data_IF_875981058561
#
_entry.id   IF_875981058561
#
_cell.length_a   1.000
_cell.length_b   1.000
_cell.length_c   1.000
_cell.angle_alpha   90.00
_cell.angle_beta   90.00
_cell.angle_gamma   90.00
#
_symmetry.space_group_name_H-M   'P 1'
#
loop_
_entity.id
_entity.type
_entity.pdbx_description
1 polymer ?
#
# COMPACT_ATOMS: atom_id res chain seq x y z
N UNK A 1 9.71 10.99 -3.01
CA UNK A 1 8.87 10.04 -2.11
C UNK A 1 7.72 10.61 -2.46
N UNK A 2 6.91 9.81 -2.49
CA UNK A 2 5.56 10.13 -2.92
C UNK A 2 4.75 8.93 -1.58
N UNK A 3 3.66 9.94 -0.96
CA UNK A 3 2.94 9.44 -0.08
C UNK A 3 1.59 9.38 -0.49
N UNK A 4 1.04 8.37 -0.68
CA UNK A 4 -0.70 8.26 -1.03
C UNK A 4 -1.07 7.93 -0.06
N UNK A 5 -1.96 8.87 0.75
CA UNK A 5 -2.35 8.32 1.80
C UNK A 5 -4.23 8.67 1.09
N UNK A 6 -4.76 6.99 0.81
CA UNK A 6 -6.17 7.66 0.41
C UNK A 6 -7.43 6.64 1.02
N UNK A 7 -7.82 7.89 1.52
CA UNK A 7 -8.90 7.02 2.61
C UNK A 7 -10.46 7.08 1.63
N UNK A 8 -10.36 5.40 1.11
CA UNK A 8 -11.71 5.29 0.12
C UNK A 8 -12.86 4.89 1.16
N UNK A 9 -14.04 5.28 1.75
CA UNK A 9 -14.93 4.60 2.88
C UNK A 9 -14.64 4.07 3.28
N UNK A 10 -14.35 2.78 3.26
CA UNK A 10 -14.24 1.71 4.73
C UNK A 10 -12.75 1.09 4.22
N UNK A 11 -11.78 1.69 3.48
CA UNK A 11 -10.22 1.02 3.11
C UNK A 11 -9.88 2.69 3.19
N UNK A 12 -8.62 2.26 3.98
CA UNK A 12 -7.11 2.96 4.54
C UNK A 12 -5.92 2.70 3.81
N UNK A 13 -5.22 2.95 2.74
CA UNK A 13 -3.93 2.73 2.02
C UNK A 13 -2.92 3.78 2.31
N UNK A 14 -1.73 3.32 2.85
CA UNK A 14 -0.52 4.15 3.07
C UNK A 14 0.86 3.24 2.01
N UNK A 15 1.03 3.67 1.02
CA UNK A 15 2.15 3.40 0.62
C UNK A 15 3.42 4.12 0.53
N UNK A 16 4.78 3.50 0.78
CA UNK A 16 5.65 4.00 0.51
C UNK A 16 6.25 3.60 -0.52
N UNK A 17 6.81 3.90 -1.61
CA UNK A 17 7.32 3.96 -3.13
C UNK A 17 8.72 4.60 -3.03
N UNK A 18 9.76 3.96 -3.58
CA UNK A 18 11.49 4.61 -3.98
C UNK A 18 11.50 4.02 -5.11
N UNK A 19 12.53 4.51 -6.41
CA UNK A 19 13.30 4.31 -6.85
C UNK A 19 14.16 3.65 -6.79
N UNK A 20 14.63 2.48 -7.10
CA UNK A 20 15.99 1.42 -6.87
C UNK A 20 16.96 2.06 -8.08
N UNK A 21 18.39 2.09 -7.28
CA UNK A 21 18.83 2.12 -8.35
C UNK A 21 19.62 1.66 -9.38
N UNK A 22 19.21 0.61 -9.51
CA UNK A 22 19.11 -0.03 -10.68
C UNK A 22 18.05 -0.28 -11.68
N UNK A 23 17.08 0.66 -11.60
CA UNK A 23 15.80 0.77 -12.81
C UNK A 23 14.45 0.60 -12.19
N UNK A 24 14.27 -0.79 -11.07
CA UNK A 24 13.10 -0.99 -10.42
C UNK A 24 12.71 0.39 -9.87
N UNK A 25 11.01 -0.18 -8.84
CA UNK A 25 10.42 0.17 -7.81
C UNK A 25 10.41 -0.78 -6.70
N UNK A 26 10.86 -0.22 -5.65
CA UNK A 26 10.27 -0.83 -4.20
C UNK A 26 8.78 -0.43 -3.61
N UNK A 27 7.94 -1.07 -3.09
CA UNK A 27 6.84 -0.39 -2.65
C UNK A 27 6.69 -0.98 -1.66
N UNK A 28 6.71 -0.48 -0.12
CA UNK A 28 5.86 -1.03 1.07
C UNK A 28 4.73 -0.63 1.36
N UNK A 29 3.50 -1.10 1.63
CA UNK A 29 2.19 -0.63 1.39
C UNK A 29 1.56 -1.60 2.48
N UNK A 30 0.20 -0.53 3.27
CA UNK A 30 -0.41 -0.88 3.99
C UNK A 30 -1.75 -0.63 4.02
N UNK A 31 -2.14 -1.36 3.97
CA UNK A 31 -4.11 -1.31 3.63
C UNK A 31 -5.02 -1.88 4.69
N UNK A 32 -6.14 -0.76 5.01
CA UNK A 32 -7.10 -1.52 6.65
C UNK A 32 -8.25 -1.66 5.35
N UNK A 33 -8.96 -2.39 5.58
CA UNK A 33 -10.22 -2.37 5.03
C UNK A 33 -11.45 -3.33 6.11
N UNK A 34 -12.22 -2.19 6.04
CA UNK A 34 -13.82 -2.98 6.87
C UNK A 34 -14.86 -3.15 5.77
N UNK A 35 -14.84 -4.54 6.50
CA UNK A 35 -15.94 -5.18 5.52
C UNK A 35 -17.80 -4.83 5.96
N UNK A 36 -18.32 -4.68 5.38
CA UNK A 36 -19.86 -3.82 5.87
C UNK A 36 -20.31 -4.66 7.10
N UNK A 37 -20.18 -4.33 8.11
CA UNK A 37 -21.06 -5.76 9.38
C UNK A 37 -19.67 -6.15 10.06
N UNK A 38 -18.25 -5.97 9.70
CA UNK A 38 -17.95 -5.69 10.55
C UNK A 38 -17.19 -5.11 11.56
N UNK A 39 -16.94 -5.45 13.34
CA UNK A 39 -16.25 -4.34 14.07
C UNK A 39 -15.11 -3.99 14.06
N UNK A 40 -13.92 -4.67 13.36
CA UNK A 40 -12.89 -5.11 13.29
C UNK A 40 -12.52 -4.92 12.09
N UNK A 41 -11.11 -3.75 11.49
CA UNK A 41 -10.96 -3.64 10.10
C UNK A 41 -9.70 -4.94 9.97
N UNK A 42 -9.83 -5.87 8.70
CA UNK A 42 -8.87 -6.38 8.04
C UNK A 42 -7.64 -5.59 8.22
N UNK A 43 -6.83 -5.72 8.42
CA UNK A 43 -5.60 -5.99 8.13
C UNK A 43 -4.34 -6.27 7.20
N UNK A 44 -3.58 -5.69 6.55
CA UNK A 44 -2.32 -6.15 6.28
C UNK A 44 -1.49 -5.52 4.85
N UNK A 45 0.20 -5.65 5.52
CA UNK A 45 1.32 -5.16 5.27
C UNK A 45 1.59 -5.70 3.59
N UNK A 46 2.10 -5.11 2.42
CA UNK A 46 2.36 -6.11 1.38
C UNK A 46 3.97 -5.18 0.99
N UNK A 47 5.01 -5.87 0.56
CA UNK A 47 6.37 -5.48 0.04
C UNK A 47 6.08 -5.86 -1.44
N UNK A 48 6.13 -4.65 -2.46
CA UNK A 48 6.09 -5.06 -4.17
C UNK A 48 7.35 -4.77 -4.46
N UNK A 49 8.24 -5.08 -5.26
CA UNK A 49 9.45 -4.94 -6.15
C UNK A 49 9.16 -5.22 -7.42
N UNK A 50 9.26 -4.02 -8.15
CA UNK A 50 9.20 -4.01 -9.88
C UNK A 50 10.04 -4.02 -10.71
N UNK A 51 10.42 -4.64 -11.67
CA UNK A 51 11.73 -3.98 -12.88
C UNK A 51 11.08 -4.05 -14.30
N UNK A 52 11.18 -3.40 -14.89
CA UNK A 52 11.16 -3.40 -16.27
C UNK A 52 12.17 -4.67 -16.98
N UNK A 53 11.85 -5.39 -17.13
CA UNK A 53 13.01 -6.78 -18.19
C UNK A 53 12.75 -6.61 -19.73
#
# INVERSE_FOLDING_TARGET
MLFIIKKLGDELDLIFSRKLSWGGNWSLGYALYWEYGTEEPFDFTYLMISFIL
#
